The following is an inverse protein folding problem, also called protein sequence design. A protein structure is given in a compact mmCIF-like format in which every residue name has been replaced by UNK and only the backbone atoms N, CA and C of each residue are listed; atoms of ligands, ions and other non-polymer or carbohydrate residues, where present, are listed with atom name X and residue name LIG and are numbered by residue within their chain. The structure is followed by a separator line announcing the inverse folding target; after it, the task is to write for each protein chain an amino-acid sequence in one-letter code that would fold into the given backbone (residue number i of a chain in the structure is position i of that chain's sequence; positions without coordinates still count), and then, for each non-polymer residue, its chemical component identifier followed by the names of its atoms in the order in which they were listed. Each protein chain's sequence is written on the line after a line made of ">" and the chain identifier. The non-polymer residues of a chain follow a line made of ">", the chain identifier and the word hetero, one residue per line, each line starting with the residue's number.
data_IF_830926156042
#
_entry.id   IF_830926156042
#
_cell.length_a   1.000
_cell.length_b   1.000
_cell.length_c   1.000
_cell.angle_alpha   90.00
_cell.angle_beta   90.00
_cell.angle_gamma   90.00
#
_symmetry.space_group_name_H-M   'P 1'
#
loop_
_entity.id
_entity.type
_entity.pdbx_description
1 polymer ?
#
# COMPACT_ATOMS: atom_id res chain seq x y z
N UNK A 1 -18.71 0.37 -9.96
CA UNK A 1 -19.28 -0.39 -10.90
C UNK A 1 -19.38 1.07 -12.38
N UNK A 2 -20.01 2.20 -12.01
CA UNK A 2 -19.95 3.36 -13.45
C UNK A 2 -18.70 3.31 -13.77
N UNK A 3 -17.75 3.30 -13.48
CA UNK A 3 -16.26 3.39 -13.72
C UNK A 3 -16.18 2.29 -14.94
N UNK A 4 -16.69 0.83 -14.74
CA UNK A 4 -16.27 -0.25 -15.72
C UNK A 4 -17.40 -0.58 -16.43
N UNK A 5 -18.60 -0.07 -16.28
CA UNK A 5 -19.17 -0.26 -17.38
C UNK A 5 -19.41 0.71 -18.42
N UNK A 6 -18.59 1.65 -17.98
CA UNK A 6 -18.21 2.67 -19.14
C UNK A 6 -17.22 2.12 -20.30
N UNK A 7 -16.39 1.47 -19.48
CA UNK A 7 -15.29 0.36 -20.65
C UNK A 7 -16.04 -0.65 -21.61
N UNK A 8 -16.90 -0.89 -21.80
CA UNK A 8 -17.84 -2.30 -22.33
C UNK A 8 -17.10 -3.09 -22.23
N UNK A 9 -16.93 -3.34 -20.88
CA UNK A 9 -16.58 -4.78 -19.91
C UNK A 9 -18.07 -4.95 -18.96
N UNK A 10 -18.79 -5.86 -19.34
CA UNK A 10 -19.41 -6.68 -18.50
C UNK A 10 -19.29 -6.90 -16.91
N UNK A 11 -19.15 -5.68 -16.35
CA UNK A 11 -18.59 -6.56 -14.71
C UNK A 11 -19.74 -6.60 -13.93
N UNK A 12 -19.22 -7.70 -12.86
CA UNK A 12 -20.67 -8.58 -12.25
C UNK A 12 -19.67 -8.16 -10.41
N UNK A 13 -20.38 -7.20 -9.95
CA UNK A 13 -19.72 -6.94 -8.23
C UNK A 13 -20.37 -8.25 -7.50
N UNK A 14 -19.57 -8.98 -6.97
CA UNK A 14 -19.75 -9.83 -5.86
C UNK A 14 -19.28 -9.46 -4.72
N UNK A 15 -20.14 -9.46 -3.59
CA UNK A 15 -19.90 -9.28 -2.09
C UNK A 15 -19.15 -10.75 -1.57
N UNK A 16 -17.97 -11.19 -1.34
CA UNK A 16 -17.56 -12.03 -0.84
C UNK A 16 -17.23 -12.28 0.46
N UNK A 17 -18.61 -13.20 1.41
CA UNK A 17 -18.12 -13.40 2.97
C UNK A 17 -17.44 -14.58 2.74
N UNK A 18 -17.75 -16.12 2.09
CA UNK A 18 -17.36 -17.36 2.49
C UNK A 18 -16.89 -17.62 1.39
N UNK A 19 -16.66 -18.88 1.10
CA UNK A 19 -15.84 -20.00 0.31
C UNK A 19 -17.13 -20.46 -0.47
N UNK A 20 -18.29 -20.12 -0.52
CA UNK A 20 -19.72 -20.34 -1.31
C UNK A 20 -19.23 -19.48 -2.34
N UNK A 21 -19.49 -18.06 -1.75
CA UNK A 21 -19.43 -17.12 -2.80
C UNK A 21 -18.49 -16.90 -4.04
N UNK A 22 -17.05 -17.18 -3.35
CA UNK A 22 -16.02 -17.69 -4.49
C UNK A 22 -15.97 -18.73 -5.50
N UNK A 23 -16.44 -19.80 -5.11
CA UNK A 23 -16.86 -20.97 -6.01
C UNK A 23 -17.96 -20.46 -6.72
N UNK A 24 -19.17 -19.37 -6.52
CA UNK A 24 -19.95 -18.90 -7.48
C UNK A 24 -19.16 -18.50 -9.00
N UNK A 25 -17.70 -16.91 -8.32
CA UNK A 25 -17.12 -16.86 -8.82
C UNK A 25 -16.29 -17.34 -9.74
N UNK A 26 -16.00 -18.67 -9.47
CA UNK A 26 -14.92 -19.65 -10.25
C UNK A 26 -15.81 -20.23 -11.14
N UNK A 27 -17.24 -20.48 -11.15
CA UNK A 27 -18.27 -21.35 -12.24
C UNK A 27 -18.80 -20.45 -12.87
N UNK A 28 -18.66 -19.01 -12.55
CA UNK A 28 -18.99 -17.93 -13.88
C UNK A 28 -17.70 -17.85 -14.91
N UNK A 29 -16.51 -18.37 -14.16
CA UNK A 29 -15.15 -18.35 -15.19
C UNK A 29 -15.17 -16.95 -15.64
N UNK A 30 -14.85 -16.18 -14.72
CA UNK A 30 -14.64 -14.71 -15.51
C UNK A 30 -13.34 -14.58 -16.44
N UNK A 31 -13.29 -14.11 -17.32
CA UNK A 31 -11.84 -13.92 -18.13
C UNK A 31 -10.79 -13.47 -16.49
N UNK A 32 -11.10 -12.55 -15.73
CA UNK A 32 -10.32 -11.01 -15.12
C UNK A 32 -11.10 -11.16 -14.12
N UNK A 33 -10.41 -10.86 -12.92
CA UNK A 33 -11.27 -10.50 -11.13
C UNK A 33 -10.11 -9.25 -10.45
N UNK A 34 -10.89 -8.21 -10.04
CA UNK A 34 -10.37 -7.28 -9.48
C UNK A 34 -9.90 -7.01 -7.98
N UNK A 35 -8.94 -7.84 -7.12
CA UNK A 35 -8.93 -7.92 -5.94
C UNK A 35 -8.90 -6.59 -5.51
N UNK A 36 -10.45 -6.28 -4.43
CA UNK A 36 -9.88 -5.01 -3.41
C UNK A 36 -9.22 -5.62 -1.90
N UNK A 37 -9.32 -6.84 -1.90
CA UNK A 37 -8.96 -7.49 -0.75
C UNK A 37 -8.31 -8.72 -0.70
N UNK A 38 -7.19 -8.82 0.20
CA UNK A 38 -6.41 -9.92 0.59
C UNK A 38 -6.39 -10.78 1.11
N UNK A 39 -7.33 -11.73 1.27
CA UNK A 39 -7.75 -12.53 2.18
C UNK A 39 -9.28 -12.60 2.92
N UNK A 40 -9.97 -13.54 2.48
CA UNK A 40 -11.50 -13.75 3.54
C UNK A 40 -10.69 -14.68 4.88
N UNK A 41 -10.87 -14.00 6.24
CA UNK A 41 -10.89 -15.16 7.16
C UNK A 41 -12.08 -16.22 7.12
N UNK A 42 -11.37 -17.13 7.64
CA UNK A 42 -12.30 -18.24 8.02
C UNK A 42 -12.83 -18.72 9.52
N UNK A 43 -13.71 -18.84 9.96
CA UNK A 43 -13.92 -18.87 11.27
C UNK A 43 -13.19 -20.26 12.28
N UNK A 44 -12.31 -20.92 11.20
CA UNK A 44 -11.88 -21.57 11.83
C UNK A 44 -9.72 -20.87 11.99
N UNK A 45 -10.29 -19.74 12.23
CA UNK A 45 -8.48 -19.09 11.50
C UNK A 45 -7.70 -19.44 10.59
N UNK A 46 -8.58 -20.00 9.46
CA UNK A 46 -7.38 -20.14 8.13
C UNK A 46 -8.15 -18.93 7.25
N UNK A 47 -6.95 -18.23 6.72
CA UNK A 47 -7.04 -17.11 5.45
C UNK A 47 -6.99 -17.70 4.35
N UNK A 48 -8.09 -17.52 3.59
CA UNK A 48 -8.03 -18.04 2.15
C UNK A 48 -7.99 -16.87 1.47
N UNK A 49 -6.10 -16.89 0.67
CA UNK A 49 -5.83 -15.80 0.17
C UNK A 49 -6.25 -15.87 -0.83
N UNK A 50 -6.94 -14.79 -1.72
CA UNK A 50 -7.53 -14.45 -3.28
C UNK A 50 -6.73 -14.76 -4.10
N UNK A 51 -5.27 -14.18 -4.08
CA UNK A 51 -4.58 -14.36 -5.17
C UNK A 51 -4.49 -16.13 -5.63
N UNK A 52 -3.83 -16.44 -4.22
CA UNK A 52 -3.76 -18.06 -4.14
C UNK A 52 -5.16 -18.67 -4.68
N UNK A 53 -6.10 -18.41 -4.18
CA UNK A 53 -7.79 -19.01 -4.88
C UNK A 53 -8.09 -18.92 -5.93
N UNK A 54 -7.12 -18.06 -6.87
CA UNK A 54 -7.70 -17.48 -8.49
C UNK A 54 -6.18 -18.34 -9.41
N UNK A 55 -5.12 -18.23 -8.89
CA UNK A 55 -4.06 -18.80 -9.25
C UNK A 55 -4.76 -20.10 -9.59
N UNK A 56 -5.16 -21.08 -8.36
CA UNK A 56 -5.17 -22.39 -8.14
C UNK A 56 -6.92 -23.07 -9.37
N UNK A 57 -7.08 -21.92 -9.57
CA UNK A 57 -8.77 -21.93 -10.67
C UNK A 57 -7.88 -21.29 -12.11
N UNK A 58 -6.81 -20.94 -12.39
CA UNK A 58 -6.41 -20.63 -13.70
C UNK A 58 -7.05 -19.25 -13.97
N UNK A 59 -7.59 -18.33 -12.79
CA UNK A 59 -7.87 -17.26 -13.44
C UNK A 59 -7.62 -15.71 -13.32
N UNK A 60 -7.11 -15.22 -13.73
CA UNK A 60 -6.26 -13.85 -13.65
C UNK A 60 -7.29 -12.89 -12.96
N UNK A 61 -6.29 -12.17 -12.53
CA UNK A 61 -6.63 -10.67 -11.02
C UNK A 61 -5.42 -10.01 -11.21
N UNK A 62 -6.21 -8.58 -10.58
CA UNK A 62 -5.54 -7.72 -10.59
C UNK A 62 -4.51 -7.95 -8.77
N UNK A 63 -3.12 -7.11 -9.13
CA UNK A 63 -2.28 -6.75 -8.00
C UNK A 63 -1.71 -7.98 -7.82
N UNK A 64 -1.72 -9.03 -6.60
CA UNK A 64 -0.21 -9.05 -5.59
C UNK A 64 -0.34 -11.04 -5.95
N UNK A 65 0.71 -11.70 -6.14
CA UNK A 65 0.81 -13.09 -5.40
C UNK A 65 1.16 -13.00 -4.16
N UNK A 66 0.62 -13.95 -3.45
CA UNK A 66 0.48 -14.21 -1.71
C UNK A 66 1.65 -13.82 -0.87
N UNK A 67 3.34 -14.10 -1.68
CA UNK A 67 4.27 -13.97 -1.51
C UNK A 67 4.71 -12.46 -1.53
N UNK A 68 4.17 -11.91 -2.44
CA UNK A 68 4.56 -10.15 -2.19
C UNK A 68 3.14 -9.43 -1.22
N UNK A 69 2.48 -9.38 -1.30
CA UNK A 69 1.04 -9.60 -0.05
C UNK A 69 1.93 -9.66 1.47
N UNK A 70 2.35 -10.37 1.49
CA UNK A 70 3.78 -10.63 2.79
C UNK A 70 3.99 -9.30 2.89
N UNK A 71 4.55 -8.67 2.63
CA UNK A 71 5.35 -7.32 2.83
C UNK A 71 4.15 -5.78 2.69
N UNK A 72 3.47 -6.15 2.26
CA UNK A 72 2.10 -5.65 2.76
C UNK A 72 1.29 -5.47 4.25
N UNK A 73 1.40 -6.94 4.65
CA UNK A 73 0.64 -7.28 6.47
C UNK A 73 1.95 -7.31 7.15
N UNK A 74 3.36 -7.57 6.40
CA UNK A 74 4.71 -7.56 7.65
C UNK A 74 5.62 -6.48 7.35
N UNK A 75 5.12 -5.37 7.90
CA UNK A 75 6.20 -3.75 7.87
C UNK A 75 7.66 -4.00 8.01
N UNK A 76 7.81 -5.20 8.95
CA UNK A 76 9.13 -5.38 9.35
C UNK A 76 9.55 -6.10 8.29
N UNK A 77 9.27 -7.16 7.69
CA UNK A 77 9.97 -8.35 6.48
C UNK A 77 9.76 -7.06 5.07
N UNK A 78 9.16 -5.93 4.68
CA UNK A 78 8.83 -4.89 4.10
C UNK A 78 10.70 -3.99 4.31
N UNK A 79 10.35 -3.46 5.36
CA UNK A 79 11.56 -2.82 6.04
C UNK A 79 12.96 -3.36 5.51
N UNK A 80 13.13 -4.37 5.75
CA UNK A 80 14.25 -5.64 5.79
C UNK A 80 14.95 -5.87 4.21
N UNK A 81 13.26 -5.53 3.52
CA UNK A 81 13.74 -6.24 1.90
C UNK A 81 14.24 -5.07 1.75
N UNK A 82 13.65 -3.93 1.45
CA UNK A 82 13.90 -2.40 1.31
C UNK A 82 15.15 -2.41 1.76
N UNK A 83 15.56 -2.32 2.71
CA UNK A 83 17.19 -1.54 3.44
C UNK A 83 18.08 -2.78 3.15
N UNK A 84 17.94 -4.05 2.87
CA UNK A 84 19.00 -4.94 2.14
C UNK A 84 19.22 -4.81 0.06
N UNK A 85 18.04 -3.84 -0.41
CA UNK A 85 18.65 -3.06 -1.55
C UNK A 85 18.96 -1.49 -1.38
N UNK A 86 19.55 -1.31 -0.01
CA UNK A 86 20.16 0.21 -0.31
C UNK A 86 19.15 1.25 -0.64
N UNK A 87 17.86 1.34 -0.10
CA UNK A 87 16.59 1.98 0.32
C UNK A 87 16.55 2.71 1.40
N UNK A 88 16.59 3.69 1.82
CA UNK A 88 16.13 4.75 3.23
C UNK A 88 15.18 3.85 3.45
N UNK A 89 14.99 3.50 4.87
CA UNK A 89 13.71 3.74 5.77
C UNK A 89 14.32 4.09 7.09
N UNK A 90 13.78 4.54 8.31
CA UNK A 90 14.19 4.32 9.27
C UNK A 90 14.66 3.00 10.20
N UNK A 91 16.10 3.10 10.80
CA UNK A 91 16.21 2.03 11.81
C UNK A 91 15.10 1.58 12.36
N UNK A 92 15.40 0.29 12.48
CA UNK A 92 14.06 -0.01 13.03
C UNK A 92 14.71 -1.90 14.29
N UNK A 93 13.96 -1.67 15.32
CA UNK A 93 14.27 -3.27 15.68
C UNK A 93 13.21 -3.58 16.66
N UNK A 94 12.37 -4.87 17.03
CA UNK A 94 11.25 -5.73 17.50
C UNK A 94 11.68 -5.54 18.84
N UNK A 95 10.98 -4.72 19.92
CA UNK A 95 11.47 -5.57 21.43
C UNK A 95 10.19 -6.32 21.68
N UNK A 96 10.39 -6.92 23.44
CA UNK A 96 9.64 -7.31 24.34
C UNK A 96 9.70 -6.45 25.32
N UNK A 97 8.96 -6.51 26.44
CA UNK A 97 8.80 -5.39 27.78
C UNK A 97 9.89 -5.80 28.61
N UNK A 98 10.69 -5.07 29.01
CA UNK A 98 11.86 -5.05 29.62
C UNK A 98 13.18 -5.84 28.92
N UNK A 99 13.24 -5.70 27.75
CA UNK A 99 14.24 -6.13 27.25
C UNK A 99 15.44 -5.61 27.27
N UNK A 100 15.61 -4.17 26.92
CA UNK A 100 16.73 -3.45 27.43
C UNK A 100 16.38 -2.67 28.95
N UNK A 101 17.22 -2.32 29.55
CA UNK A 101 17.58 -2.06 31.12
C UNK A 101 17.99 -0.63 31.49
N UNK A 102 18.41 -0.32 30.32
CA UNK A 102 18.82 1.65 30.40
C UNK A 102 18.86 1.96 28.95
N UNK A 103 19.04 3.22 28.68
CA UNK A 103 18.82 4.33 27.93
C UNK A 103 19.84 3.80 26.80
N UNK A 104 21.61 4.00 27.44
CA UNK A 104 22.87 3.47 26.32
C UNK A 104 22.85 1.65 25.87
N UNK A 105 21.41 1.14 26.17
CA UNK A 105 21.46 -0.49 25.42
C UNK A 105 20.29 -0.37 24.46
N UNK A 106 19.60 0.69 23.92
CA UNK A 106 18.85 0.78 23.19
C UNK A 106 19.99 1.06 21.82
N UNK A 107 19.57 0.50 20.56
CA UNK A 107 20.08 -0.05 19.36
C UNK A 107 20.62 1.23 18.86
N UNK A 108 19.53 2.28 18.81
CA UNK A 108 19.95 3.77 18.36
C UNK A 108 19.05 4.69 19.09
N UNK A 109 19.73 5.94 19.42
CA UNK A 109 19.14 6.59 20.32
C UNK A 109 17.68 7.51 20.55
N UNK A 110 17.38 7.62 21.14
CA UNK A 110 15.93 9.01 21.27
C UNK A 110 16.23 9.82 20.27
N UNK A 111 15.13 10.19 19.92
CA UNK A 111 13.74 10.42 20.40
C UNK A 111 13.46 8.52 19.58
N UNK A 112 12.57 7.98 19.86
CA UNK A 112 12.28 7.24 19.18
C UNK A 112 10.42 6.61 18.81
N UNK A 113 10.21 6.18 17.68
CA UNK A 113 8.66 6.30 17.19
C UNK A 113 8.06 4.51 17.36
N UNK A 114 7.67 4.24 18.55
CA UNK A 114 6.75 2.89 19.03
C UNK A 114 5.92 2.78 18.55
N UNK A 115 5.02 1.59 17.90
CA UNK A 115 4.10 1.29 17.58
C UNK A 115 3.48 -0.18 17.42
N UNK A 116 2.65 -1.26 17.44
CA UNK A 116 2.24 -2.28 16.96
C UNK A 116 3.24 -2.91 15.80
N UNK A 117 3.24 -4.11 15.60
CA UNK A 117 3.72 -4.44 14.84
C UNK A 117 2.86 -4.43 13.40
N UNK A 118 1.47 -4.97 13.74
CA UNK A 118 0.55 -4.29 13.06
C UNK A 118 -0.49 -3.11 13.25
N UNK A 119 0.40 -1.77 12.81
CA UNK A 119 -0.21 -0.56 12.72
C UNK A 119 -1.61 -0.50 11.43
N UNK A 120 -2.18 -1.20 11.30
CA UNK A 120 -2.67 -0.93 10.66
C UNK A 120 -3.83 -0.11 10.68
N UNK A 121 -4.29 0.90 9.69
CA UNK A 121 -4.88 2.35 10.16
C UNK A 121 -4.50 2.73 11.37
N UNK A 122 -3.06 3.12 11.71
CA UNK A 122 -2.78 3.91 12.88
C UNK A 122 -3.38 3.47 14.08
N UNK A 123 -3.99 1.82 14.37
CA UNK A 123 -4.33 1.47 15.44
C UNK A 123 -2.80 1.67 16.63
N UNK A 124 -2.85 1.82 17.55
CA UNK A 124 -2.04 2.06 18.79
C UNK A 124 -1.39 3.32 18.70
N UNK A 125 -1.15 4.29 17.26
CA UNK A 125 -0.60 4.99 17.29
C UNK A 125 -0.76 6.20 18.10
N UNK A 126 -0.18 6.96 18.75
CA UNK A 126 -0.77 8.36 19.47
C UNK A 126 -0.03 9.12 20.19
N UNK A 127 0.45 10.42 20.72
CA UNK A 127 1.29 11.46 21.12
C UNK A 127 2.03 9.99 22.10
N UNK A 128 2.16 9.29 22.87
CA UNK A 128 2.86 8.64 23.47
C UNK A 128 3.66 7.38 22.68
N UNK A 129 3.83 7.40 21.54
CA UNK A 129 4.10 6.48 20.66
C UNK A 129 5.46 7.65 20.17
N UNK A 130 5.18 8.88 20.49
CA UNK A 130 7.14 9.28 20.42
C UNK A 130 7.91 9.58 21.60
N UNK A 131 8.88 8.64 21.87
CA UNK A 131 9.57 8.50 23.21
C UNK A 131 10.52 9.34 23.32
N UNK A 132 10.32 10.05 24.07
CA UNK A 132 11.71 11.10 24.16
C UNK A 132 12.53 10.88 25.43
N UNK A 133 12.77 10.06 26.02
CA UNK A 133 13.12 9.17 26.99
C UNK A 133 12.51 7.74 27.45
N UNK A 134 14.24 7.44 27.86
CA UNK A 134 14.20 5.66 27.99
C UNK A 134 12.69 4.97 29.09
N UNK A 135 12.05 6.12 30.04
CA UNK A 135 10.79 5.95 30.64
C UNK A 135 9.87 5.54 29.74
N UNK A 136 9.98 6.72 28.88
CA UNK A 136 8.24 6.94 27.98
C UNK A 136 8.91 5.50 27.03
N UNK A 137 9.73 5.33 26.63
CA UNK A 137 9.55 4.24 25.60
C UNK A 137 9.51 2.81 26.73
N UNK A 138 10.15 2.67 27.77
CA UNK A 138 9.21 1.31 28.88
C UNK A 138 7.53 1.41 28.42
N UNK A 139 7.44 2.45 29.13
CA UNK A 139 5.71 2.78 29.48
C UNK A 139 4.85 2.55 28.41
N UNK A 140 5.72 2.97 26.67
CA UNK A 140 4.92 2.53 25.73
C UNK A 140 4.80 1.21 25.23
N UNK A 141 6.21 0.43 25.37
CA UNK A 141 6.19 -0.60 24.98
C UNK A 141 5.05 -1.86 25.57
N UNK A 142 5.17 -1.18 27.25
CA UNK A 142 4.67 -2.31 28.04
C UNK A 142 3.05 -2.14 27.58
N UNK A 143 2.80 -1.33 27.81
CA UNK A 143 1.54 -0.55 26.92
C UNK A 143 0.86 -1.39 25.86
N UNK A 144 1.51 -1.64 24.72
CA UNK A 144 0.96 -1.95 23.07
C UNK A 144 1.53 -3.46 23.42
N UNK A 145 2.34 -4.07 24.22
CA UNK A 145 2.36 -5.45 24.48
C UNK A 145 1.29 -6.06 25.49
N UNK A 146 0.45 -5.14 26.17
CA UNK A 146 -0.16 -5.94 27.19
C UNK A 146 -1.46 -5.39 26.44
N UNK A 147 -2.03 -4.77 25.37
CA UNK A 147 -2.83 -4.79 24.19
C UNK A 147 -3.19 -5.21 23.03
N UNK A 148 -1.78 -5.66 22.71
CA UNK A 148 -1.61 -6.37 21.53
C UNK A 148 -1.29 -7.83 21.39
N UNK A 149 -0.38 -8.09 22.56
CA UNK A 149 -0.73 -9.61 22.75
C UNK A 149 1.00 -10.11 21.58
N UNK A 150 1.20 -9.15 21.50
CA UNK A 150 2.10 -9.35 20.55
C UNK A 150 3.69 -8.48 20.57
N UNK A 151 4.90 -8.55 20.11
CA UNK A 151 6.05 -8.04 19.85
C UNK A 151 5.88 -6.22 19.51
N UNK A 152 6.65 -5.34 19.98
CA UNK A 152 6.50 -4.12 19.60
C UNK A 152 7.60 -3.50 18.39
N UNK A 153 6.98 -2.87 17.48
CA UNK A 153 8.02 -2.83 16.89
C UNK A 153 8.83 -0.35 17.64
N UNK A 154 10.04 -0.40 16.83
CA UNK A 154 10.53 0.30 17.58
C UNK A 154 11.25 1.07 16.34
N UNK A 155 11.16 2.56 15.94
CA UNK A 155 11.80 2.88 14.77
C UNK A 155 12.51 4.24 15.20
N UNK A 156 13.78 4.83 14.40
CA UNK A 156 13.97 6.38 14.45
C UNK A 156 12.71 7.33 14.16
N UNK A 157 12.80 8.06 15.03
CA UNK A 157 11.34 9.14 14.74
C UNK A 157 11.87 10.19 13.73
N UNK A 158 11.73 10.11 12.50
CA UNK A 158 11.41 10.88 12.19
C UNK A 158 10.35 12.22 11.83
N UNK A 159 10.77 13.42 12.61
CA UNK A 159 10.30 14.19 12.44
C UNK A 159 9.93 15.34 11.28
N UNK A 160 10.04 14.86 10.07
CA UNK A 160 9.59 15.87 8.95
C UNK A 160 8.43 15.36 8.10
N UNK A 161 8.11 15.56 6.65
CA UNK A 161 6.92 15.47 6.25
C UNK A 161 6.94 14.03 5.91
N UNK A 162 5.30 13.83 5.73
CA UNK A 162 4.78 12.75 5.16
C UNK A 162 4.20 12.70 3.78
N UNK A 163 4.42 11.79 3.24
CA UNK A 163 3.71 11.39 1.60
C UNK A 163 3.10 10.12 1.65
N UNK A 164 2.29 10.08 0.46
CA UNK A 164 1.94 9.05 -0.01
C UNK A 164 2.47 9.01 -1.29
N UNK A 165 2.92 7.75 -2.01
CA UNK A 165 3.06 7.81 -3.59
C UNK A 165 2.14 6.92 -3.55
N UNK A 166 1.29 7.14 -4.66
CA UNK A 166 0.16 6.07 -5.70
C UNK A 166 1.41 5.91 -6.77
N UNK A 167 1.01 4.29 -7.11
CA UNK A 167 2.12 3.78 -8.00
C UNK A 167 1.06 2.83 -8.88
N UNK A 168 0.98 3.22 -10.35
CA UNK A 168 -0.26 2.12 -11.49
C UNK A 168 1.33 2.08 -12.63
N UNK A 169 1.55 0.55 -12.84
CA UNK A 169 2.02 0.41 -14.10
C UNK A 169 0.85 0.44 -15.27
N UNK A 170 1.33 1.20 -16.13
CA UNK A 170 0.92 1.49 -17.75
C UNK A 170 2.04 1.52 -18.91
N UNK A 171 1.87 0.36 -19.71
CA UNK A 171 2.91 -0.35 -20.59
C UNK A 171 3.95 -0.37 -20.26
N UNK A 172 4.27 -1.13 -19.03
CA UNK A 172 5.80 -1.40 -18.68
C UNK A 172 6.57 0.07 -17.96
N UNK A 173 5.69 0.54 -17.55
CA UNK A 173 6.20 2.19 -16.96
C UNK A 173 5.50 2.45 -15.80
N UNK A 174 6.67 2.68 -14.79
CA UNK A 174 5.31 3.05 -13.45
C UNK A 174 5.45 4.81 -13.39
N UNK A 175 3.70 4.47 -13.26
CA UNK A 175 3.18 6.21 -13.43
C UNK A 175 3.23 6.43 -11.72
N UNK A 176 3.51 7.50 -11.27
CA UNK A 176 3.83 7.33 -9.53
C UNK A 176 3.37 9.16 -9.72
N UNK A 177 2.38 9.27 -8.20
CA UNK A 177 1.67 10.08 -8.61
C UNK A 177 1.88 10.26 -6.54
N UNK A 178 2.67 11.30 -6.19
CA UNK A 178 3.23 11.24 -4.76
C UNK A 178 2.23 12.89 -4.31
N UNK A 179 2.20 12.57 -3.04
CA UNK A 179 1.08 13.51 -2.33
C UNK A 179 1.81 13.66 -1.06
N UNK A 180 1.51 14.90 -0.18
CA UNK A 180 1.88 15.29 1.29
C UNK A 180 0.74 14.94 1.55
N UNK A 181 0.55 14.33 2.99
CA UNK A 181 -0.37 13.91 3.91
C UNK A 181 0.04 14.92 5.52
N UNK A 182 -0.86 15.76 5.68
CA UNK A 182 -0.36 16.50 6.63
C UNK A 182 -1.81 16.64 8.13
N UNK A 183 -0.89 15.71 8.95
CA UNK A 183 -2.30 15.63 10.06
C UNK A 183 -2.51 16.65 10.62
N UNK A 184 -3.18 16.91 11.75
CA UNK A 184 -3.59 18.06 12.66
C UNK A 184 -2.68 17.59 13.71
N UNK A 185 -1.86 19.27 13.68
CA UNK A 185 -0.79 19.91 14.68
C UNK A 185 -1.77 19.27 16.35
N UNK A 186 -0.78 18.83 16.87
CA UNK A 186 -1.47 18.42 18.46
C UNK A 186 -0.17 18.74 19.10
N UNK A 187 0.27 20.05 19.68
CA UNK A 187 0.76 20.38 20.72
C UNK A 187 2.74 19.81 19.64
N UNK A 188 2.26 20.46 18.19
CA UNK A 188 3.85 20.77 17.45
C UNK A 188 4.01 19.80 17.11
N UNK A 189 3.10 18.34 17.04
CA UNK A 189 3.20 16.61 16.75
C UNK A 189 2.55 16.60 15.54
N UNK A 190 3.06 15.99 14.76
CA UNK A 190 1.49 15.24 13.55
C UNK A 190 1.71 13.82 13.57
N UNK A 191 0.82 13.28 13.98
CA UNK A 191 0.86 12.21 14.17
C UNK A 191 -0.33 11.37 13.25
N UNK A 192 -0.40 10.39 11.89
CA UNK A 192 -1.36 9.32 11.40
C UNK A 192 -1.72 8.63 12.47
N UNK A 193 -2.25 8.82 13.47
CA UNK A 193 -3.34 7.95 14.33
C UNK A 193 -4.44 7.86 13.70
N UNK A 194 -5.08 6.60 14.37
CA UNK A 194 -6.75 5.78 13.93
C UNK A 194 -7.31 6.94 14.06
N UNK A 195 -7.43 7.73 15.23
CA UNK A 195 -8.44 8.91 15.23
C UNK A 195 -8.69 9.98 13.85
N UNK A 196 -7.35 10.05 13.83
CA UNK A 196 -7.02 11.19 12.25
C UNK A 196 -7.50 10.28 11.22
N UNK A 197 -7.19 9.39 10.92
CA UNK A 197 -7.47 8.38 9.95
C UNK A 197 -9.20 8.42 9.63
N UNK A 198 -9.89 7.93 10.73
CA UNK A 198 -11.10 7.55 11.01
C UNK A 198 -12.08 8.65 10.57
N UNK A 199 -11.63 10.06 11.18
CA UNK A 199 -12.32 11.08 11.05
C UNK A 199 -11.76 12.26 9.60
N UNK A 200 -10.56 11.74 9.19
CA UNK A 200 -10.48 12.55 7.85
C UNK A 200 -10.01 13.49 8.10
N UNK A 201 -8.82 13.80 8.30
CA UNK A 201 -8.82 15.28 9.89
C UNK A 201 -7.68 15.67 9.10
N UNK A 202 -6.98 14.87 8.47
CA UNK A 202 -5.56 15.43 8.07
C UNK A 202 -6.00 16.36 6.40
N UNK A 203 -5.03 16.99 5.93
CA UNK A 203 -4.95 17.46 4.73
C UNK A 203 -4.12 16.64 3.77
N UNK A 204 -4.65 16.54 2.38
CA UNK A 204 -3.87 15.72 1.47
C UNK A 204 -3.52 17.15 0.37
N UNK A 205 -2.25 17.09 0.00
CA UNK A 205 -1.78 18.52 -0.43
C UNK A 205 -0.83 18.08 -2.04
N UNK A 206 -0.83 19.13 -3.24
CA UNK A 206 -0.20 18.14 -4.17
C UNK A 206 1.29 18.76 -3.48
N UNK A 207 2.60 18.23 -3.92
CA UNK A 207 4.06 18.69 -3.29
C UNK A 207 4.45 19.65 -4.27
N UNK A 208 4.66 20.82 -4.05
CA UNK A 208 5.06 22.16 -4.54
C UNK A 208 6.01 22.50 -4.85
N UNK A 209 7.37 21.28 -4.19
CA UNK A 209 8.60 21.39 -3.80
C UNK A 209 9.27 20.34 -5.12
N UNK A 210 9.71 20.82 -6.41
CA UNK A 210 9.93 20.56 -7.20
C UNK A 210 11.17 18.97 -6.79
N UNK A 211 12.82 19.14 -6.22
CA UNK A 211 13.14 18.27 -5.20
C UNK A 211 12.22 17.39 -4.48
N UNK A 212 11.90 17.47 -3.88
CA UNK A 212 11.25 16.86 -2.62
C UNK A 212 9.86 15.97 -3.37
N UNK A 213 9.06 16.20 -4.37
CA UNK A 213 8.53 15.21 -5.26
C UNK A 213 9.62 14.19 -5.94
N UNK A 214 10.32 14.88 -7.02
CA UNK A 214 11.03 13.80 -7.24
C UNK A 214 11.69 12.51 -6.42
N UNK A 215 12.20 13.35 -5.30
CA UNK A 215 13.03 12.53 -4.09
C UNK A 215 11.50 11.25 -3.93
N UNK A 216 10.81 11.52 -3.34
CA UNK A 216 9.57 10.93 -3.28
C UNK A 216 9.04 9.63 -4.03
N UNK A 217 9.28 10.50 -5.52
CA UNK A 217 8.90 9.17 -6.56
C UNK A 217 10.06 8.65 -7.06
N UNK A 218 10.93 8.76 -6.90
CA UNK A 218 12.37 7.74 -6.80
C UNK A 218 12.82 6.65 -5.76
N UNK A 219 12.64 6.85 -4.85
CA UNK A 219 11.98 6.32 -3.29
C UNK A 219 11.24 5.39 -3.44
N UNK A 220 9.93 5.82 -3.95
CA UNK A 220 8.91 5.02 -3.82
C UNK A 220 8.64 3.81 -5.04
N UNK A 221 9.55 4.02 -6.35
CA UNK A 221 9.62 3.29 -7.30
C UNK A 221 11.05 2.35 -7.14
N UNK A 222 11.74 2.71 -6.33
CA UNK A 222 12.77 1.64 -6.42
C UNK A 222 12.13 0.99 -4.91
N UNK A 223 11.51 1.24 -3.67
CA UNK A 223 10.79 -0.12 -3.04
C UNK A 223 9.72 -0.66 -3.52
N UNK A 224 8.96 0.24 -4.40
CA UNK A 224 7.85 -0.67 -5.36
C UNK A 224 8.65 -2.23 -5.87
N UNK A 225 9.52 -1.90 -6.62
CA UNK A 225 10.70 -2.54 -7.44
C UNK A 225 11.25 -3.64 -6.67
N UNK A 226 11.98 -3.20 -5.52
CA UNK A 226 12.69 -4.23 -4.67
C UNK A 226 11.63 -5.04 -3.67
N UNK A 227 10.70 -4.66 -3.60
CA UNK A 227 9.46 -5.40 -3.10
C UNK A 227 8.91 -6.74 -3.89
N UNK A 228 9.26 -6.81 -5.64
CA UNK A 228 8.48 -7.31 -6.50
C UNK A 228 6.98 -7.18 -6.45
N UNK A 229 6.52 -5.58 -6.11
CA UNK A 229 5.72 -5.35 -6.54
C UNK A 229 5.56 -5.41 -8.23
N UNK A 230 4.01 -5.13 -8.75
CA UNK A 230 3.39 -4.94 -9.73
C UNK A 230 2.52 -4.21 -9.57
N UNK A 231 1.49 -4.01 -10.96
CA UNK A 231 0.11 -3.90 -11.09
C UNK A 231 -0.09 -2.12 -10.74
N UNK A 232 0.14 -2.15 -9.44
CA UNK A 232 -0.72 -0.84 -8.30
C UNK A 232 -0.40 -0.61 -7.13
N UNK A 233 0.23 0.28 -6.62
CA UNK A 233 0.02 -0.21 -5.10
C UNK A 233 0.82 1.42 -4.70
N UNK A 234 0.79 1.45 -2.86
CA UNK A 234 0.96 2.65 -2.57
C UNK A 234 1.93 2.51 -1.66
N UNK A 235 3.63 3.82 -1.77
CA UNK A 235 4.43 3.73 -0.91
C UNK A 235 4.29 4.94 -0.05
N UNK A 236 4.23 4.39 1.39
CA UNK A 236 4.34 5.37 2.45
C UNK A 236 5.60 5.83 2.87
N UNK A 237 6.01 7.56 2.44
CA UNK A 237 7.19 7.87 2.88
C UNK A 237 7.38 9.01 3.96
N UNK A 238 8.79 9.07 4.71
CA UNK A 238 8.26 10.22 5.42
C UNK A 238 9.88 10.28 5.69
N UNK A 239 9.93 11.79 5.80
CA UNK A 239 11.41 12.46 5.29
C UNK A 239 11.95 13.08 7.00
N UNK A 240 12.92 12.70 7.47
CA UNK A 240 13.60 13.35 8.39
C UNK A 240 13.68 15.06 8.23
N UNK A 241 14.31 15.27 9.21
CA UNK A 241 14.62 16.98 9.38
C UNK A 241 15.45 17.76 8.29
N UNK A 242 16.64 16.69 8.07
CA UNK A 242 17.35 17.28 6.70
C UNK A 242 16.85 17.07 5.26
N UNK A 243 15.85 16.26 5.10
CA UNK A 243 15.22 16.50 3.85
C UNK A 243 15.34 14.69 3.21
N UNK A 244 16.13 13.98 4.16
CA UNK A 244 16.39 12.85 3.20
C UNK A 244 14.71 11.79 3.00
N UNK A 245 14.37 11.61 2.11
CA UNK A 245 13.30 10.59 2.27
C UNK A 245 13.31 8.94 2.36
N UNK A 246 12.77 8.28 3.52
CA UNK A 246 12.54 7.11 4.34
C UNK A 246 11.52 6.09 3.84
N UNK A 247 11.13 5.44 3.28
CA UNK A 247 10.46 4.60 2.97
C UNK A 247 9.44 4.21 4.18
N UNK A 248 8.55 3.97 4.22
CA UNK A 248 7.69 3.85 5.90
C UNK A 248 6.77 2.48 5.73
N UNK A 249 6.15 2.57 4.76
CA UNK A 249 5.20 0.65 4.61
C UNK A 249 4.63 0.98 3.32
N UNK A 250 4.37 -0.09 2.85
CA UNK A 250 3.65 -0.58 1.11
C UNK A 250 2.59 -0.91 1.27
N UNK A 251 1.41 -0.54 0.71
CA UNK A 251 -0.05 -0.73 0.47
C UNK A 251 -0.34 -1.20 -0.68
N UNK A 252 0.12 -2.38 -0.65
CA UNK A 252 -0.52 -3.41 -2.08
C UNK A 252 -1.96 -3.67 -2.65
N UNK A 253 -2.80 -3.20 -1.52
CA UNK A 253 -3.84 -3.43 -1.74
C UNK A 253 -4.87 -2.12 -0.89
N UNK A 254 -4.20 -0.67 -1.63
CA UNK A 254 -5.16 0.55 -1.43
C UNK A 254 -6.64 0.29 -1.47
N UNK A 255 -6.85 1.54 -0.11
CA UNK A 255 -8.06 2.01 -0.57
C UNK A 255 -8.90 2.17 -1.56
N UNK A 256 -10.07 2.17 -2.40
CA UNK A 256 -10.43 2.65 -3.05
C UNK A 256 -11.55 3.64 -3.26
N UNK A 257 -11.98 3.95 -1.53
CA UNK A 257 -13.04 5.01 -1.45
C UNK A 257 -13.02 6.57 -2.55
N UNK A 258 -13.90 6.77 -3.26
CA UNK A 258 -14.04 8.12 -3.99
C UNK A 258 -13.68 8.62 -3.30
N UNK A 259 -13.10 9.97 -2.99
CA UNK A 259 -13.20 11.06 -2.25
C UNK A 259 -12.20 10.98 -0.87
N UNK A 260 -12.14 9.85 -0.78
CA UNK A 260 -11.65 9.79 0.99
C UNK A 260 -10.23 8.25 0.65
N UNK A 261 -9.94 8.05 -0.24
CA UNK A 261 -8.97 6.81 -0.07
C UNK A 261 -7.83 7.39 -0.43
N UNK A 262 -6.69 7.42 -0.13
CA UNK A 262 -5.48 7.82 -1.01
C UNK A 262 -4.92 8.06 -1.90
N UNK A 263 -5.26 6.47 -2.57
CA UNK A 263 -4.76 6.04 -3.84
C UNK A 263 -5.52 7.03 -4.55
N UNK A 264 -6.85 7.16 -5.06
CA UNK A 264 -7.48 7.37 -6.24
C UNK A 264 -7.23 8.90 -6.20
N UNK A 265 -6.88 9.51 -4.65
CA UNK A 265 -6.95 10.84 -4.12
C UNK A 265 -5.81 11.49 -4.72
N UNK A 266 -4.46 10.82 -4.89
CA UNK A 266 -2.80 11.18 -4.73
C UNK A 266 -2.90 11.28 -6.55
N UNK A 267 -3.73 10.16 -7.32
CA UNK A 267 -3.40 10.65 -8.80
C UNK A 267 -4.38 11.79 -9.01
N UNK A 268 -5.73 11.70 -8.55
CA UNK A 268 -6.33 12.88 -8.81
C UNK A 268 -5.44 14.57 -8.74
N UNK A 269 -4.86 14.59 -7.38
CA UNK A 269 -4.06 15.77 -6.80
C UNK A 269 -2.78 16.32 -7.52
N UNK A 270 -1.93 14.92 -7.59
CA UNK A 270 -0.52 15.26 -8.44
C UNK A 270 -0.82 15.19 -10.09
N UNK A 271 -1.11 13.81 -10.68
CA UNK A 271 -1.60 14.08 -12.37
C UNK A 271 -2.93 14.24 -13.08
N UNK A 272 -3.94 15.11 -12.08
CA UNK A 272 -5.12 14.82 -12.96
C UNK A 272 -6.00 14.37 -12.93
N UNK A 273 -5.41 13.12 -12.49
CA UNK A 273 -6.55 11.90 -12.98
C UNK A 273 -8.07 11.80 -12.24
N UNK A 274 -8.76 11.24 -13.25
CA UNK A 274 -9.98 11.19 -12.88
C UNK A 274 -10.15 10.07 -12.29
N UNK A 275 -11.55 9.68 -11.28
CA UNK A 275 -11.25 8.24 -10.94
C UNK A 275 -11.12 7.16 -11.75
N UNK A 276 -12.34 7.53 -12.71
CA UNK A 276 -12.65 6.40 -13.77
C UNK A 276 -11.27 6.31 -14.40
N UNK A 277 -10.75 7.10 -14.64
CA UNK A 277 -9.24 6.93 -15.10
C UNK A 277 -8.19 6.00 -14.68
N UNK A 278 -8.42 6.55 -13.16
CA UNK A 278 -7.61 5.54 -12.09
C UNK A 278 -8.01 4.28 -12.23
N UNK A 279 -9.27 3.83 -12.07
CA UNK A 279 -9.93 2.30 -12.67
C UNK A 279 -9.66 1.72 -13.57
N UNK A 280 -9.57 2.63 -14.73
CA UNK A 280 -8.93 2.08 -16.12
C UNK A 280 -7.40 1.78 -16.16
N UNK A 281 -6.55 2.25 -15.65
CA UNK A 281 -5.70 2.29 -15.55
C UNK A 281 -4.97 0.58 -14.82
N UNK A 282 -5.18 0.79 -13.77
CA UNK A 282 -5.28 -0.23 -12.43
C UNK A 282 -5.98 -1.56 -13.76
N UNK A 283 -7.08 -1.34 -14.32
CA UNK A 283 -7.62 -2.75 -14.96
C UNK A 283 -6.78 -2.92 -16.23
N UNK A 284 -6.59 -2.05 -16.84
CA UNK A 284 -5.38 -1.88 -18.30
C UNK A 284 -4.29 -2.77 -17.86
N UNK A 285 -3.53 -2.48 -16.86
CA UNK A 285 -2.28 -3.14 -16.48
C UNK A 285 -2.28 -4.55 -16.22
N UNK A 286 -3.10 -4.80 -15.50
CA UNK A 286 -3.31 -6.81 -15.62
C UNK A 286 -4.17 -7.00 -16.39
N UNK A 287 -4.97 -6.59 -17.45
CA UNK A 287 -5.13 -6.86 -18.78
C UNK A 287 -3.97 -6.98 -19.61
N UNK A 288 -3.66 -6.30 -19.76
CA UNK A 288 -1.89 -6.41 -20.81
C UNK A 288 -0.90 -7.56 -20.33
N UNK A 289 -0.81 -7.51 -18.89
CA UNK A 289 -0.08 -9.04 -17.85
C UNK A 289 -0.89 -10.36 -18.99
N UNK A 290 -1.83 -10.66 -19.29
CA UNK A 290 -2.06 -11.84 -19.54
C UNK A 290 -2.22 -12.02 -21.30
N UNK A 291 -2.04 -10.99 -21.98
CA UNK A 291 -1.39 -11.11 -23.76
C UNK A 291 0.02 -11.19 -23.85
N UNK A 292 0.32 -12.26 -24.48
CA UNK A 292 1.85 -12.56 -24.35
C UNK A 292 1.91 -11.86 -25.27
N UNK A 293 3.33 -11.31 -24.89
CA UNK A 293 4.40 -10.18 -25.75
C UNK A 293 4.74 -10.75 -27.34
N UNK A 294 3.63 -10.59 -28.16
CA UNK A 294 3.91 -11.05 -29.48
C UNK A 294 4.83 -10.05 -29.82
N UNK A 295 6.27 -10.23 -29.90
CA UNK A 295 7.28 -9.37 -30.20
C UNK A 295 6.67 -8.85 -32.11
N UNK A 296 6.09 -7.30 -31.63
CA UNK A 296 5.72 -6.73 -32.82
C UNK A 296 7.28 -6.62 -33.63
N UNK A 297 7.33 -7.75 -34.75
CA UNK A 297 8.47 -6.96 -35.79
C UNK A 297 7.43 -6.00 -36.54
N UNK A 298 8.39 -4.56 -36.61
CA UNK A 298 7.98 -3.31 -37.13
C UNK A 298 7.09 -3.78 -39.01
N UNK A 299 5.99 -3.18 -38.34
CA UNK A 299 4.95 -2.51 -39.83
C UNK A 299 5.40 -1.15 -40.28
N UNK A 300 5.93 -1.25 -40.85
CA UNK A 300 5.64 -0.77 -42.48
C UNK A 300 4.20 -1.02 -42.96
N UNK A 301 3.51 0.04 -43.19
CA UNK A 301 2.04 -0.66 -43.90
C UNK A 301 1.05 -1.55 -42.90
N UNK A 302 -0.24 -1.12 -42.24
CA UNK A 302 -1.20 -1.29 -42.89
C UNK A 302 -2.57 -0.56 -41.67
N UNK A 303 -3.03 0.25 -42.32
CA UNK A 303 -3.97 1.15 -41.45
C UNK A 303 -5.42 -0.06 -41.19
N UNK A 304 -5.13 -0.34 -39.70
CA UNK A 304 -6.23 -1.26 -39.27
C UNK A 304 -6.74 -1.22 -37.87
N UNK A 305 -7.79 -0.52 -37.20
CA UNK A 305 -8.21 -0.72 -36.38
C UNK A 305 -8.12 -1.57 -34.84
N UNK A 306 -7.00 -1.53 -34.20
CA UNK A 306 -6.67 -2.63 -33.03
C UNK A 306 -7.33 -2.60 -31.88
N UNK A 307 -8.67 -3.19 -32.12
CA UNK A 307 -8.74 -3.49 -30.98
C UNK A 307 -9.18 -4.61 -31.06
N UNK A 308 -8.55 -5.19 -29.62
CA UNK A 308 -8.38 -6.26 -28.68
C UNK A 308 -10.05 -6.91 -28.90
N UNK A 309 -10.18 -8.06 -28.69
CA UNK A 309 -11.37 -8.83 -28.81
C UNK A 309 -12.18 -8.79 -27.21
N UNK A 310 -13.75 -8.11 -27.20
CA UNK A 310 -13.60 -7.89 -26.10
C UNK A 310 -14.07 -8.69 -24.69
N UNK A 311 -13.57 -8.31 -23.96
CA UNK A 311 -12.90 -8.78 -22.53
C UNK A 311 -14.75 -9.22 -21.67
N UNK A 312 -15.05 -10.35 -21.64
CA UNK A 312 -15.99 -11.04 -21.24
C UNK A 312 -15.66 -11.05 -19.89
N UNK A 313 -16.51 -10.04 -18.73
CA UNK A 313 -16.50 -10.17 -16.96
C UNK A 313 -15.00 -9.81 -16.29
N UNK A 314 -15.31 -8.65 -15.92
CA UNK A 314 -14.51 -8.44 -14.81
C UNK A 314 -15.29 -7.81 -13.12
N UNK A 315 -14.54 -8.44 -12.57
CA UNK A 315 -15.18 -8.08 -11.10
C UNK A 315 -14.76 -7.01 -10.27
N UNK A 316 -15.28 -6.40 -9.20
CA UNK A 316 -14.82 -5.20 -8.23
C UNK A 316 -15.40 -6.22 -6.78
N UNK A 317 -14.40 -6.40 -6.28
CA UNK A 317 -14.88 -6.36 -4.85
C UNK A 317 -14.76 -5.28 -4.08
N UNK A 318 -15.08 -5.48 -3.13
CA UNK A 318 -15.58 -4.53 -1.71
C UNK A 318 -15.35 -5.61 -0.23
#
# INVERSE_FOLDING_TARGET
>A
MNSIAELDHTAVVTVCCDLANLREIVNRQPYFVVLAMKYIPLESGHLIWLSEYFETHDISYTGYKKDTLYYDSNKVAAKKRVASQGIATADFFVTLPNEFKAEPNLPFPLPQFIKPLDAANGNGVDRASIAQTFRQYEEKVEKLYAEYGEPVSVEEYLDGREFTVAIIEDGGQLIASPIEVVPPDEDGYRLLGSKVKSENTELLKRISVFETHVDAVNLAKKAFIALGARDFGRIDVKMEQYGECHFIEANLVPGMTMGSSYFPRSCEIDASLSYDEVVNLMIQGAIARQIPNIGFHSPTDVLGSVYGPPIKHTQVFH
#
